data_IF_295087721468
#
_entry.id   IF_295087721468
#
_cell.length_a   1.000
_cell.length_b   1.000
_cell.length_c   1.000
_cell.angle_alpha   90.00
_cell.angle_beta   90.00
_cell.angle_gamma   90.00
#
_symmetry.space_group_name_H-M   'P 1'
#
loop_
_entity.id
_entity.type
_entity.pdbx_description
1 polymer ?
#
# COMPACT_ATOMS: atom_id res chain seq x y z
N UNK A 1 3.19 4.11 -18.10
CA UNK A 1 4.41 5.04 -16.91
C UNK A 1 3.71 4.61 -15.75
N UNK A 2 4.37 5.15 -14.96
CA UNK A 2 3.77 4.76 -13.16
C UNK A 2 3.84 6.25 -12.62
N UNK A 3 2.77 6.13 -11.91
CA UNK A 3 2.48 7.75 -11.05
C UNK A 3 2.35 7.30 -9.60
N UNK A 4 3.00 7.56 -8.42
CA UNK A 4 2.75 7.64 -7.03
C UNK A 4 2.66 8.49 -6.14
N UNK A 5 1.29 8.09 -5.17
CA UNK A 5 0.75 9.36 -4.70
C UNK A 5 0.53 8.16 -3.14
N UNK A 6 0.07 9.42 -2.02
CA UNK A 6 -0.33 8.16 -0.62
C UNK A 6 -1.53 8.84 -0.51
N UNK A 7 -2.41 8.42 0.75
CA UNK A 7 -2.87 9.04 1.71
C UNK A 7 -4.38 8.91 1.02
N UNK A 8 -5.02 8.09 0.06
CA UNK A 8 -6.11 9.05 -0.60
C UNK A 8 -7.49 8.92 0.51
N UNK A 9 -7.40 7.95 1.00
CA UNK A 9 -8.45 7.81 2.55
C UNK A 9 -9.23 7.93 1.79
N UNK A 10 -9.84 6.95 0.93
CA UNK A 10 -11.06 6.71 0.16
C UNK A 10 -12.77 6.46 1.38
N UNK A 11 -13.54 7.29 1.03
CA UNK A 11 -13.62 7.97 -0.61
C UNK A 11 -13.08 9.24 -0.29
N UNK A 12 -12.04 10.10 0.80
CA UNK A 12 -12.32 11.59 0.44
C UNK A 12 -10.83 11.97 0.07
N UNK A 13 -9.66 11.49 -0.24
CA UNK A 13 -8.61 12.17 -0.84
C UNK A 13 -9.07 11.51 -2.32
N UNK A 14 -10.25 10.80 -2.81
CA UNK A 14 -9.94 10.17 -4.42
C UNK A 14 -10.01 11.37 -5.36
N UNK A 15 -10.47 12.58 -4.88
CA UNK A 15 -10.72 13.49 -5.86
C UNK A 15 -8.70 13.82 -6.87
N UNK A 16 -7.79 13.36 -6.03
CA UNK A 16 -6.83 13.11 -6.56
C UNK A 16 -6.28 12.44 -7.94
N UNK A 17 -7.36 11.42 -7.95
CA UNK A 17 -7.08 10.68 -9.16
C UNK A 17 -7.87 11.01 -10.30
N UNK A 18 -9.13 11.96 -10.16
CA UNK A 18 -10.04 12.72 -10.65
C UNK A 18 -9.24 13.17 -11.88
N UNK A 19 -10.30 13.33 -13.10
CA UNK A 19 -9.45 14.25 -14.24
C UNK A 19 -8.89 15.23 -14.56
N UNK A 20 -9.59 16.09 -13.28
CA UNK A 20 -9.35 17.66 -13.52
C UNK A 20 -8.12 17.54 -12.81
N UNK A 21 -7.51 16.83 -11.51
CA UNK A 21 -6.50 17.15 -10.70
C UNK A 21 -5.10 16.11 -11.03
N UNK A 22 -5.63 15.42 -11.87
CA UNK A 22 -4.74 14.28 -12.33
C UNK A 22 -5.34 14.03 -14.11
N UNK A 23 -4.88 15.21 -14.85
CA UNK A 23 -5.19 15.24 -16.54
C UNK A 23 -4.46 14.19 -17.14
N UNK A 24 -3.04 13.72 -16.89
CA UNK A 24 -2.31 13.21 -17.50
C UNK A 24 -3.06 11.65 -17.52
N UNK A 25 -3.53 11.26 -16.55
CA UNK A 25 -4.37 9.80 -17.41
C UNK A 25 -5.39 9.21 -18.24
N UNK A 26 -5.35 10.70 -19.21
CA UNK A 26 -6.65 10.99 -20.25
C UNK A 26 -4.85 10.09 -21.56
N UNK A 27 -3.31 10.62 -21.37
CA UNK A 27 -3.02 9.61 -22.02
C UNK A 27 -2.35 8.16 -21.62
N UNK A 28 -3.18 7.61 -20.05
CA UNK A 28 -2.49 6.67 -19.72
C UNK A 28 -2.94 5.52 -20.06
N UNK A 29 -3.11 4.08 -20.21
CA UNK A 29 -3.84 2.81 -20.44
C UNK A 29 -3.35 2.07 -19.36
N UNK A 30 -4.60 0.36 -19.06
CA UNK A 30 -4.45 -0.41 -18.46
C UNK A 30 -3.27 -1.25 -18.04
N UNK A 31 -2.27 -0.53 -18.84
CA UNK A 31 -0.50 -0.96 -19.03
C UNK A 31 0.01 0.51 -17.85
N UNK A 32 -0.15 1.44 -17.74
CA UNK A 32 0.48 2.62 -16.78
C UNK A 32 -0.22 2.31 -15.55
N UNK A 33 0.45 2.61 -14.28
CA UNK A 33 -0.38 2.27 -13.16
C UNK A 33 0.11 3.69 -12.46
N UNK A 34 -0.95 3.56 -11.33
CA UNK A 34 -0.83 4.33 -10.11
C UNK A 34 -0.51 3.75 -9.27
N UNK A 35 0.07 4.05 -8.24
CA UNK A 35 1.12 3.59 -6.84
C UNK A 35 0.39 4.54 -5.75
N UNK A 36 -0.57 3.70 -4.61
CA UNK A 36 -1.06 4.39 -3.82
C UNK A 36 -0.24 3.95 -2.52
N UNK A 37 0.26 4.42 -2.01
CA UNK A 37 1.68 4.48 -1.05
C UNK A 37 0.66 3.85 0.49
N UNK A 38 0.05 3.23 0.63
CA UNK A 38 -0.92 2.93 1.63
C UNK A 38 -1.42 4.27 1.96
N UNK A 39 -2.39 3.81 3.30
CA UNK A 39 -3.72 4.80 3.58
C UNK A 39 -5.11 4.88 2.64
N UNK A 40 -5.17 3.88 1.55
CA UNK A 40 -5.74 3.49 0.23
C UNK A 40 -7.52 3.90 1.39
N UNK A 41 -7.32 3.18 2.20
CA UNK A 41 -8.70 4.22 2.54
C UNK A 41 -9.89 3.04 2.88
N UNK A 42 -11.24 3.65 3.84
CA UNK A 42 -12.21 2.99 3.82
C UNK A 42 -13.17 2.24 3.10
N UNK A 43 -12.71 2.05 2.08
CA UNK A 43 -12.90 0.80 0.92
C UNK A 43 -13.93 -0.32 1.07
N UNK A 44 -13.48 -0.17 2.57
CA UNK A 44 -13.82 -1.56 3.02
C UNK A 44 -14.77 -1.39 4.19
N UNK A 45 -14.91 -0.14 4.86
CA UNK A 45 -15.76 0.58 5.80
C UNK A 45 -17.10 0.40 6.19
N UNK A 46 -17.59 0.30 5.00
CA UNK A 46 -19.25 -0.12 6.13
C UNK A 46 -20.24 -0.53 5.30
N UNK A 47 -20.25 -0.11 3.52
CA UNK A 47 -21.73 -0.75 3.25
C UNK A 47 -21.51 -0.88 2.43
N UNK A 48 -21.48 -2.12 1.76
CA UNK A 48 -21.28 -3.14 0.56
C UNK A 48 -21.05 -2.30 -0.48
N UNK A 49 -22.48 -1.56 -0.98
CA UNK A 49 -22.53 -0.66 -1.94
C UNK A 49 -21.53 0.41 -2.24
N UNK A 50 -21.13 1.13 -1.20
CA UNK A 50 -20.02 2.24 -1.60
C UNK A 50 -18.98 1.67 -1.47
N UNK A 51 -18.04 0.60 -1.01
CA UNK A 51 -17.10 -0.18 -1.68
C UNK A 51 -17.05 -1.06 -2.70
N UNK A 52 -18.26 -1.03 -3.25
CA UNK A 52 -18.47 -1.53 -5.02
C UNK A 52 -18.44 -0.36 -5.93
N UNK A 53 -18.88 1.03 -5.45
CA UNK A 53 -19.29 1.78 -6.42
C UNK A 53 -17.84 2.53 -6.70
N UNK A 54 -17.04 2.67 -5.56
CA UNK A 54 -15.15 2.83 -5.18
C UNK A 54 -14.73 2.07 -6.17
N UNK A 55 -15.03 0.71 -6.34
CA UNK A 55 -13.67 -0.14 -6.99
C UNK A 55 -14.15 -0.25 -8.64
N UNK A 56 -15.56 0.17 -8.74
CA UNK A 56 -16.42 0.18 -10.39
C UNK A 56 -15.48 1.57 -10.82
N UNK A 57 -15.65 2.29 -9.82
CA UNK A 57 -15.08 4.10 -10.11
C UNK A 57 -13.75 4.14 -10.70
N UNK A 58 -12.78 3.04 -9.39
CA UNK A 58 -11.09 2.84 -9.71
C UNK A 58 -11.38 1.71 -10.69
N UNK A 59 -11.80 1.13 -11.47
CA UNK A 59 -12.05 -0.24 -12.61
C UNK A 59 -12.02 0.90 -13.93
N UNK A 60 -13.06 2.26 -13.74
CA UNK A 60 -13.25 2.67 -15.03
C UNK A 60 -12.22 3.95 -15.61
N UNK A 61 -10.95 4.31 -14.62
CA UNK A 61 -9.68 5.02 -14.81
C UNK A 61 -8.82 4.30 -15.78
N UNK A 62 -8.54 4.91 -16.98
CA UNK A 62 -7.73 4.72 -17.96
C UNK A 62 -6.32 3.90 -18.06
N UNK A 63 -5.92 3.57 -16.26
CA UNK A 63 -4.78 3.03 -15.74
C UNK A 63 -5.34 1.86 -14.80
N UNK A 64 -4.10 1.27 -14.22
CA UNK A 64 -4.20 0.22 -13.10
C UNK A 64 -3.57 1.15 -11.89
N UNK A 65 -4.63 1.00 -11.28
CA UNK A 65 -4.41 1.26 -9.45
C UNK A 65 -3.82 0.08 -8.93
N UNK A 66 -2.14 0.33 -8.29
CA UNK A 66 -2.10 -0.40 -7.13
C UNK A 66 -2.37 -0.01 -5.82
N UNK A 67 -2.22 -0.68 -4.83
CA UNK A 67 -1.70 -0.03 -3.13
C UNK A 67 -1.07 -0.65 -2.85
N UNK A 68 -0.33 -0.25 -1.53
CA UNK A 68 0.32 -0.89 -0.41
C UNK A 68 -0.71 -0.50 0.79
N UNK A 69 -0.51 -1.69 1.93
CA UNK A 69 -1.18 -0.91 2.91
C UNK A 69 -0.79 0.10 3.88
N UNK A 70 -0.98 0.41 4.78
CA UNK A 70 -0.98 1.85 5.25
C UNK A 70 -1.35 1.58 7.22
N UNK A 71 -1.71 2.30 8.03
CA UNK A 71 -2.03 2.22 8.96
C UNK A 71 -3.47 2.26 9.15
N UNK A 72 -4.51 2.76 8.27
CA UNK A 72 -6.07 2.92 8.59
C UNK A 72 -6.40 2.01 7.15
N UNK A 73 -6.11 0.40 7.07
CA UNK A 73 -6.93 -0.59 6.34
C UNK A 73 -7.65 -1.18 7.20
N UNK A 74 -8.88 -1.88 6.79
CA UNK A 74 -9.18 -3.20 7.41
C UNK A 74 -9.15 -4.38 6.94
N UNK A 75 -7.91 -4.24 7.93
CA UNK A 75 -6.69 -5.52 7.61
C UNK A 75 -7.77 -7.03 7.76
N UNK A 76 -8.89 -6.95 8.53
CA UNK A 76 -9.40 -8.49 8.40
C UNK A 76 -10.56 -8.41 7.43
N UNK A 77 -11.14 -7.28 6.52
CA UNK A 77 -11.24 -7.62 5.00
C UNK A 77 -10.26 -7.60 4.10
N UNK A 78 -9.08 -6.82 4.20
CA UNK A 78 -8.29 -6.97 3.15
C UNK A 78 -6.98 -8.31 3.21
N UNK A 79 -7.10 -9.31 4.14
CA UNK A 79 -6.28 -10.49 4.32
C UNK A 79 -7.63 -11.61 4.27
N UNK A 80 -8.78 -11.19 3.91
CA UNK A 80 -9.93 -12.32 3.59
C UNK A 80 -9.97 -12.74 2.36
N UNK A 81 -8.77 -11.55 1.05
CA UNK A 81 -8.85 -11.43 0.00
C UNK A 81 -8.24 -12.76 -0.78
N UNK A 82 -8.67 -13.45 -2.04
CA UNK A 82 -7.43 -14.52 -2.62
C UNK A 82 -6.13 -14.11 -2.75
N UNK A 83 -5.52 -14.70 -2.72
CA UNK A 83 -4.03 -14.57 -2.51
C UNK A 83 -3.79 -14.79 -4.49
N UNK A 84 -3.23 -14.45 -5.01
CA UNK A 84 -3.14 -14.78 -6.52
C UNK A 84 -1.24 -14.09 -7.02
N UNK A 85 -1.13 -14.76 -7.55
CA UNK A 85 0.47 -14.19 -8.28
C UNK A 85 0.32 -13.14 -9.55
N UNK A 86 1.01 -11.83 -8.54
CA UNK A 86 0.89 -11.12 -10.09
C UNK A 86 2.16 -10.40 -10.35
N UNK A 87 2.78 -10.05 -11.29
CA UNK A 87 4.15 -9.42 -11.66
C UNK A 87 5.41 -10.06 -10.99
N UNK A 88 5.33 -11.01 -10.52
CA UNK A 88 6.41 -11.62 -9.24
C UNK A 88 6.00 -11.98 -8.27
N UNK A 89 5.19 -10.92 -7.96
CA UNK A 89 4.78 -11.23 -6.33
C UNK A 89 3.20 -11.56 -5.48
N UNK A 90 3.22 -12.03 -4.88
CA UNK A 90 1.82 -12.23 -3.77
C UNK A 90 0.87 -11.21 -3.90
N UNK A 91 -0.61 -10.90 -4.33
CA UNK A 91 -0.75 -9.86 -4.32
C UNK A 91 -2.41 -9.85 -4.47
N UNK A 92 -3.27 -9.47 -3.50
CA UNK A 92 -4.77 -9.24 -3.25
C UNK A 92 -5.59 -8.90 -4.65
N UNK A 93 -6.25 -9.13 -5.67
CA UNK A 93 -6.91 -8.68 -6.89
C UNK A 93 -8.25 -8.53 -6.64
N UNK A 94 -8.47 -7.47 -6.48
CA UNK A 94 -10.00 -6.82 -5.55
C UNK A 94 -10.65 -6.48 -7.16
N UNK A 95 -9.91 -6.65 -8.04
CA UNK A 95 -10.98 -5.86 -9.39
C UNK A 95 -9.56 -6.92 -10.26
N UNK A 96 -10.12 -6.55 -11.82
CA UNK A 96 -9.20 -6.50 -12.95
C UNK A 96 -7.61 -5.66 -13.29
N UNK A 97 -8.18 -4.25 -12.34
CA UNK A 97 -7.33 -2.98 -12.58
C UNK A 97 -7.18 -2.59 -10.76
N UNK A 98 -7.59 -3.04 -9.76
CA UNK A 98 -6.90 -2.63 -8.66
C UNK A 98 -6.72 -3.42 -7.52
N UNK A 99 -4.86 -3.47 -7.28
CA UNK A 99 -4.35 -4.84 -7.21
C UNK A 99 -3.45 -4.08 -5.70
N UNK A 100 -3.43 -4.94 -4.55
CA UNK A 100 -2.95 -4.85 -3.48
C UNK A 100 -1.86 -5.20 -3.28
N UNK A 101 -0.57 -4.81 -3.64
CA UNK A 101 0.49 -5.37 -3.40
C UNK A 101 0.89 -6.03 -2.04
N UNK A 102 1.44 -7.24 -1.75
CA UNK A 102 1.56 -7.83 -0.70
C UNK A 102 2.99 -7.56 -0.17
N UNK A 103 3.14 -7.15 1.61
CA UNK A 103 4.41 -6.89 2.28
C UNK A 103 5.43 -8.05 1.95
N UNK A 104 6.93 -7.12 1.87
CA UNK A 104 7.77 -8.55 1.88
C UNK A 104 7.96 -8.88 0.11
N UNK A 105 7.36 -8.55 -1.02
CA UNK A 105 7.05 -8.74 -1.84
C UNK A 105 7.89 -8.07 -3.11
N UNK A 106 8.37 -8.70 -4.26
CA UNK A 106 8.88 -7.88 -5.20
C UNK A 106 8.42 -7.75 -6.57
N UNK A 107 7.52 -6.58 -6.89
CA UNK A 107 6.93 -6.64 -8.16
C UNK A 107 7.99 -6.34 -9.60
N UNK A 108 7.33 -6.62 -10.86
CA UNK A 108 8.15 -6.14 -12.04
C UNK A 108 7.23 -5.14 -12.90
N UNK A 109 7.59 -4.02 -12.73
CA UNK A 109 6.62 -2.99 -13.30
C UNK A 109 7.74 -2.37 -14.38
N UNK A 110 7.21 -2.07 -15.74
CA UNK A 110 7.98 -1.67 -17.20
C UNK A 110 8.97 -1.92 -16.79
N UNK A 111 9.89 -2.94 -16.73
CA UNK A 111 10.97 -3.73 -16.89
C UNK A 111 12.22 -3.12 -14.99
N UNK A 112 11.06 -2.34 -14.26
CA UNK A 112 11.95 -2.00 -13.02
C UNK A 112 11.59 -3.07 -11.65
N UNK A 113 12.20 -3.17 -10.90
CA UNK A 113 11.97 -3.81 -9.70
C UNK A 113 11.31 -3.01 -8.52
N UNK A 114 10.35 -3.74 -7.72
CA UNK A 114 9.87 -2.39 -6.67
C UNK A 114 9.60 -3.64 -5.62
N UNK A 115 10.71 -3.53 -4.51
CA UNK A 115 10.35 -3.95 -2.96
C UNK A 115 9.07 -3.05 -2.56
N UNK A 116 8.51 -4.08 -1.93
CA UNK A 116 6.81 -3.42 -1.36
C UNK A 116 7.13 -3.46 0.21
N UNK A 117 6.92 -2.80 1.09
CA UNK A 117 6.41 -2.84 2.70
C UNK A 117 6.01 -1.93 2.92
N UNK A 118 4.71 -2.18 3.35
CA UNK A 118 3.16 -1.68 3.93
C UNK A 118 3.20 -1.61 5.32
N UNK A 119 2.30 -0.86 6.05
CA UNK A 119 1.99 -0.68 7.61
C UNK A 119 2.89 0.64 7.95
N UNK A 120 2.28 0.89 9.34
CA UNK A 120 2.93 2.23 9.95
C UNK A 120 2.34 1.90 11.13
N UNK A 121 3.05 2.41 12.59
CA UNK A 121 2.06 2.80 13.59
C UNK A 121 1.29 3.88 13.71
N UNK A 122 -0.10 3.58 14.19
CA UNK A 122 -0.75 4.26 14.59
C UNK A 122 -0.37 5.61 15.81
N UNK A 123 -0.46 6.86 15.79
CA UNK A 123 -0.62 7.89 16.40
C UNK A 123 -1.71 7.39 17.72
N UNK A 124 -2.94 7.31 17.02
CA UNK A 124 -4.30 7.29 18.03
C UNK A 124 -4.76 5.75 18.04
N UNK A 125 -3.65 4.66 18.29
CA UNK A 125 -4.28 3.21 18.54
C UNK A 125 -5.24 3.15 19.65
N UNK A 126 -5.29 3.97 21.24
CA UNK A 126 -6.23 3.55 21.79
C UNK A 126 -7.77 4.11 21.28
N UNK A 127 -7.48 4.85 20.53
CA UNK A 127 -8.74 6.03 20.24
C UNK A 127 -9.30 5.00 19.34
N UNK A 128 -8.72 4.42 18.31
CA UNK A 128 -9.27 3.82 17.21
C UNK A 128 -9.34 2.03 17.61
N UNK A 129 -8.90 1.38 18.27
CA UNK A 129 -9.33 0.52 19.19
C UNK A 129 -10.89 0.86 19.67
N UNK A 130 -11.45 1.81 20.76
CA UNK A 130 -12.40 2.27 21.32
C UNK A 130 -13.59 2.16 19.90
N UNK A 131 -12.79 2.92 18.96
CA UNK A 131 -14.00 2.89 17.44
C UNK A 131 -14.25 1.98 16.84
N UNK A 132 -13.19 0.83 17.05
CA UNK A 132 -13.27 -0.74 16.00
C UNK A 132 -12.63 -0.46 14.82
N UNK A 133 -11.44 0.31 14.42
CA UNK A 133 -10.82 0.89 13.50
C UNK A 133 -9.71 1.00 13.34
N UNK A 134 -9.38 -0.03 14.69
CA UNK A 134 -7.75 -0.07 14.72
C UNK A 134 -7.39 -2.16 14.63
N UNK A 135 -6.47 -2.56 13.72
CA UNK A 135 -5.96 -4.15 13.63
C UNK A 135 -4.39 -3.77 14.08
N UNK A 136 -4.01 -5.12 14.72
CA UNK A 136 -2.58 -5.21 14.88
C UNK A 136 -1.87 -5.82 13.83
N UNK A 137 -2.47 -5.73 12.69
CA UNK A 137 -2.26 -6.20 11.57
C UNK A 137 -1.15 -4.92 10.86
N UNK A 138 -1.72 -3.54 11.16
CA UNK A 138 -1.17 -2.46 11.29
C UNK A 138 0.25 -2.19 10.87
N UNK A 139 1.04 -3.11 12.00
CA UNK A 139 2.46 -3.61 11.74
C UNK A 139 2.51 -4.72 11.06
N UNK A 140 3.69 -4.90 10.43
CA UNK A 140 4.12 -6.57 9.82
C UNK A 140 4.40 -7.33 11.18
N UNK A 141 3.72 -8.96 10.89
CA UNK A 141 4.09 -9.71 11.57
C UNK A 141 5.56 -10.59 11.30
N UNK A 142 6.14 -11.12 11.97
CA UNK A 142 7.41 -11.74 11.80
C UNK A 142 7.31 -12.72 10.76
N UNK A 143 6.43 -13.14 10.24
CA UNK A 143 6.54 -13.92 8.79
C UNK A 143 6.56 -13.03 8.19
N UNK A 144 6.13 -11.71 8.02
CA UNK A 144 6.22 -11.00 6.87
C UNK A 144 7.24 -10.57 6.83
N UNK A 145 7.90 -10.09 7.93
CA UNK A 145 9.56 -9.50 7.76
C UNK A 145 10.82 -10.50 7.57
N UNK A 146 10.22 -11.71 7.76
CA UNK A 146 10.88 -13.24 7.34
C UNK A 146 10.89 -13.14 5.62
N UNK A 147 9.51 -12.96 5.44
CA UNK A 147 9.00 -13.40 4.36
C UNK A 147 10.30 -12.02 3.01
N UNK A 148 9.79 -11.23 3.45
CA UNK A 148 10.99 -10.05 3.22
C UNK A 148 12.20 -10.16 2.92
N UNK A 149 12.90 -10.67 3.95
CA UNK A 149 14.19 -10.90 4.19
C UNK A 149 14.45 -12.00 3.01
N UNK A 150 14.00 -12.50 2.95
CA UNK A 150 14.21 -13.82 2.09
C UNK A 150 13.56 -13.34 0.55
N UNK A 151 12.96 -12.36 0.23
CA UNK A 151 12.55 -12.21 -1.07
C UNK A 151 13.81 -10.99 -1.73
N UNK A 152 14.31 -10.37 -0.60
CA UNK A 152 15.49 -9.68 -1.07
C UNK A 152 16.80 -10.61 -1.30
N UNK A 153 16.92 -11.24 -0.64
CA UNK A 153 18.10 -12.18 -0.64
C UNK A 153 18.16 -12.79 -1.90
N UNK A 154 16.63 -13.21 -2.61
CA UNK A 154 16.64 -13.92 -3.98
C UNK A 154 17.20 -13.31 -4.74
N UNK A 155 16.73 -11.80 -4.53
CA UNK A 155 16.80 -11.01 -5.56
C UNK A 155 18.79 -10.09 -5.08
N UNK A 156 19.22 -10.40 -4.54
CA UNK A 156 20.83 -10.26 -3.90
C UNK A 156 20.92 -8.94 -3.76
N UNK A 157 20.26 -8.45 -3.20
CA UNK A 157 19.36 -6.78 -2.58
C UNK A 157 19.35 -5.93 -3.22
N UNK A 158 19.30 -6.47 -4.69
CA UNK A 158 19.46 -5.14 -5.61
C UNK A 158 17.55 -5.11 -6.22
N UNK A 159 16.94 -3.76 -5.97
CA UNK A 159 16.08 -3.62 -6.07
C UNK A 159 15.92 -2.27 -6.91
N UNK A 160 15.23 -1.70 -8.07
CA UNK A 160 15.20 -0.17 -8.41
C UNK A 160 14.45 0.58 -7.62
N UNK A 161 13.40 -0.08 -6.79
CA UNK A 161 12.57 0.88 -5.80
C UNK A 161 11.89 0.24 -4.67
N UNK A 162 12.20 1.48 -3.69
CA UNK A 162 11.10 0.31 -2.19
C UNK A 162 10.25 1.40 -2.16
N UNK A 163 9.36 0.80 -1.74
CA UNK A 163 7.88 1.60 -1.73
C UNK A 163 7.25 1.23 -0.34
N UNK A 164 7.00 2.21 0.46
CA UNK A 164 6.57 2.06 2.08
C UNK A 164 5.40 3.33 2.00
N UNK A 165 4.82 3.17 3.25
CA UNK A 165 3.75 3.78 3.95
C UNK A 165 4.46 5.17 4.67
N UNK A 166 5.35 4.13 5.51
CA UNK A 166 6.43 4.86 6.46
C UNK A 166 7.93 4.96 6.01
N UNK A 167 8.46 5.70 6.71
CA UNK A 167 10.00 6.26 6.33
C UNK A 167 11.11 5.47 7.11
N UNK A 168 12.37 5.31 7.14
CA UNK A 168 13.10 4.69 8.22
C UNK A 168 13.51 5.42 9.23
N UNK A 169 13.93 4.49 10.25
CA UNK A 169 13.92 5.54 11.77
C UNK A 169 14.71 6.76 11.56
N UNK A 170 15.85 6.32 10.61
CA UNK A 170 17.19 7.89 10.69
C UNK A 170 16.20 9.33 9.53
N UNK A 171 15.14 9.01 8.39
CA UNK A 171 13.99 10.20 8.41
C UNK A 171 13.20 10.57 9.20
N UNK A 172 12.41 9.78 9.78
CA UNK A 172 11.14 9.62 10.94
C UNK A 172 11.81 10.74 12.41
N UNK A 173 12.83 10.44 13.01
CA UNK A 173 13.34 10.54 14.02
C UNK A 173 13.53 12.53 13.11
N UNK A 174 13.68 12.49 12.53
CA UNK A 174 14.51 14.10 11.60
C UNK A 174 13.07 14.74 11.24
N UNK A 175 12.06 14.04 10.86
CA UNK A 175 10.97 14.94 11.12
C UNK A 175 10.36 15.21 12.47
N UNK A 176 10.65 14.62 13.88
CA UNK A 176 10.32 14.72 14.85
C UNK A 176 8.97 14.08 15.14
N UNK A 177 8.76 13.25 14.11
CA UNK A 177 6.82 12.61 13.81
C UNK A 177 7.06 11.34 14.72
N UNK A 178 8.33 11.08 15.69
CA UNK A 178 8.17 9.74 16.57
C UNK A 178 8.36 9.82 17.42
N UNK A 179 7.01 9.39 18.68
CA UNK A 179 7.16 8.91 19.92
C UNK A 179 8.06 6.98 19.88
N UNK A 180 9.39 6.82 20.28
CA UNK A 180 9.63 5.39 20.34
C UNK A 180 10.05 4.79 19.02
N UNK A 181 11.23 4.07 18.97
CA UNK A 181 11.39 2.98 17.61
C UNK A 181 10.10 2.16 17.79
N UNK A 182 9.69 1.63 16.48
CA UNK A 182 8.88 1.14 15.64
C UNK A 182 9.92 0.14 14.84
N UNK A 183 9.62 -1.52 15.46
CA UNK A 183 10.49 -2.54 14.42
C UNK A 183 10.43 -2.46 13.08
N UNK A 184 9.16 -1.53 12.19
CA UNK A 184 8.88 -1.58 10.88
C UNK A 184 10.28 -0.34 10.62
N UNK A 185 10.17 0.99 11.06
CA UNK A 185 11.02 1.88 11.28
C UNK A 185 12.33 1.41 10.93
N UNK A 186 13.02 0.32 11.42
CA UNK A 186 14.16 0.02 12.29
C UNK A 186 14.67 -1.30 10.96
N UNK A 187 13.63 -1.89 10.70
CA UNK A 187 13.92 -2.58 8.93
C UNK A 187 13.95 -1.79 8.15
N UNK A 188 13.19 -0.80 7.69
CA UNK A 188 13.43 0.22 6.85
C UNK A 188 14.59 0.63 7.06
N UNK A 189 15.14 1.15 7.24
CA UNK A 189 16.73 1.62 7.98
C UNK A 189 17.45 0.39 7.63
N UNK A 190 17.58 -0.71 7.91
CA UNK A 190 18.59 -1.99 7.35
C UNK A 190 18.64 -2.40 5.88
N UNK A 191 17.37 -1.70 5.22
CA UNK A 191 17.63 -1.99 3.67
C UNK A 191 17.21 -1.00 2.77
N UNK A 192 17.83 0.08 3.35
CA UNK A 192 17.92 1.57 2.65
C UNK A 192 19.47 0.86 2.69
#
# INVERSE_FOLDING_TARGET
MIYITGDTHCPTGMDKLNETNFPQQKHMTKKDYVIICGDFGDIWSAKSNEQKDMLQWLSQRNFTTLFLDGNWENYGKLNSQTITVWNGGNAHRLTDSVIHLMRGQIYTLNRRSFFVMGGACSKYKELRKKDGTWWPEEMPSTREYRAAWRNLEKARRKVDYILTHTAPYSLVTQLRDVEGEYPLNLFLQEIE
#
